data_IF_439088072642
#
_entry.id   IF_439088072642
#
_cell.length_a   1.000
_cell.length_b   1.000
_cell.length_c   1.000
_cell.angle_alpha   90.00
_cell.angle_beta   90.00
_cell.angle_gamma   90.00
#
_symmetry.space_group_name_H-M   'P 1'
#
loop_
_entity.id
_entity.type
_entity.pdbx_description
1 polymer ?
#
# COMPACT_ATOMS: atom_id res chain seq x y z
N UNK A 1 24.22 -22.58 -0.20
CA UNK A 1 22.79 -22.27 -0.37
C UNK A 1 21.75 -21.32 0.72
N UNK A 2 21.51 -20.66 0.37
CA UNK A 2 21.48 -19.92 1.42
C UNK A 2 19.32 -19.90 1.19
N UNK A 3 18.96 -20.37 1.58
CA UNK A 3 17.40 -20.70 1.72
C UNK A 3 17.11 -19.51 2.85
N UNK A 4 16.46 -18.31 2.17
CA UNK A 4 15.51 -17.39 2.84
C UNK A 4 14.80 -18.08 3.77
N UNK A 5 14.94 -17.93 5.10
CA UNK A 5 13.99 -18.08 6.07
C UNK A 5 12.99 -17.37 6.15
N UNK A 6 11.70 -17.13 5.17
CA UNK A 6 10.83 -16.83 5.10
C UNK A 6 9.98 -16.75 6.33
N UNK A 7 9.65 -15.78 7.42
CA UNK A 7 9.31 -16.02 9.06
C UNK A 7 7.76 -16.93 8.67
N UNK A 8 7.28 -17.99 9.02
CA UNK A 8 6.17 -18.67 8.65
C UNK A 8 5.43 -18.50 10.09
N UNK A 9 5.48 -16.94 10.66
CA UNK A 9 4.63 -17.04 11.80
C UNK A 9 3.76 -15.64 11.27
N UNK A 10 2.54 -15.71 12.52
CA UNK A 10 1.58 -14.38 11.85
C UNK A 10 2.01 -13.10 12.07
N UNK A 11 2.65 -12.29 10.84
CA UNK A 11 3.44 -11.36 10.68
C UNK A 11 2.43 -9.84 10.93
N UNK A 12 1.04 -10.26 11.39
CA UNK A 12 -0.12 -9.14 11.97
C UNK A 12 0.34 -8.47 13.42
N UNK A 13 1.39 -7.10 12.98
CA UNK A 13 1.30 -6.46 14.25
C UNK A 13 0.19 -6.08 15.32
N UNK A 14 0.01 -6.52 16.30
CA UNK A 14 -1.68 -6.03 16.47
C UNK A 14 -2.21 -4.79 16.55
N UNK A 15 -1.10 -3.60 16.36
CA UNK A 15 -1.41 -1.90 16.48
C UNK A 15 -0.58 -1.56 15.31
N UNK A 16 -0.82 -1.13 14.48
CA UNK A 16 -0.58 0.14 13.39
C UNK A 16 0.25 1.54 14.03
N UNK A 17 0.86 1.76 13.44
CA UNK A 17 1.10 3.41 13.83
C UNK A 17 -0.36 4.39 14.23
N UNK A 18 -0.51 5.18 14.43
CA UNK A 18 -1.89 5.82 14.48
C UNK A 18 -2.53 6.81 13.87
N UNK A 19 -1.65 6.85 12.57
CA UNK A 19 -2.05 7.09 11.35
C UNK A 19 -2.32 6.16 9.82
N UNK A 20 -2.34 5.00 10.68
CA UNK A 20 -2.86 3.48 10.68
C UNK A 20 -3.46 4.09 9.17
N UNK A 21 -4.84 4.36 8.92
CA UNK A 21 -5.81 4.40 7.77
C UNK A 21 -4.76 5.86 6.50
N UNK A 22 -4.31 6.60 7.50
CA UNK A 22 -3.93 8.30 6.72
C UNK A 22 -2.63 7.73 5.93
N UNK A 23 -1.96 7.03 5.92
CA UNK A 23 -0.65 6.54 5.42
C UNK A 23 -1.39 5.82 4.57
N UNK A 24 -2.66 4.48 4.58
CA UNK A 24 -3.06 4.11 3.28
C UNK A 24 -4.22 4.57 2.28
N UNK A 25 -4.78 5.66 2.78
CA UNK A 25 -5.29 6.56 1.93
C UNK A 25 -4.55 8.05 0.95
N UNK A 26 -3.46 8.05 1.76
CA UNK A 26 -2.35 8.57 0.75
C UNK A 26 -1.77 8.14 -0.02
N UNK A 27 -0.95 6.65 0.15
CA UNK A 27 -1.24 5.89 -0.65
C UNK A 27 -2.00 5.26 -2.31
N UNK A 28 -3.34 5.24 -2.14
CA UNK A 28 -4.27 5.16 -2.69
C UNK A 28 -4.57 6.20 -3.95
N UNK A 29 -4.70 7.77 -2.94
CA UNK A 29 -4.76 9.06 -3.69
C UNK A 29 -3.61 9.36 -4.59
N UNK A 30 -2.61 9.13 -4.11
CA UNK A 30 -0.97 8.88 -5.35
C UNK A 30 -1.20 7.97 -6.53
N UNK A 31 -1.86 6.98 -6.36
CA UNK A 31 -2.48 5.83 -7.43
C UNK A 31 -3.38 6.20 -8.15
N UNK A 32 -4.42 6.96 -7.75
CA UNK A 32 -5.23 7.39 -8.19
C UNK A 32 -4.86 9.29 -9.07
N UNK A 33 -4.49 9.48 -9.12
CA UNK A 33 -3.46 10.66 -9.79
C UNK A 33 -2.48 9.98 -10.76
N UNK A 34 -1.40 9.54 -10.70
CA UNK A 34 -0.66 8.71 -11.42
C UNK A 34 -1.71 8.43 -12.65
N UNK A 35 -2.59 7.34 -12.36
CA UNK A 35 -3.45 6.71 -13.25
C UNK A 35 -4.11 7.74 -13.69
N UNK A 36 -4.19 8.73 -13.09
CA UNK A 36 -4.91 9.72 -14.52
C UNK A 36 -3.90 11.11 -15.06
N UNK A 37 -3.30 11.40 -14.63
CA UNK A 37 -2.37 12.44 -15.19
C UNK A 37 -0.63 12.07 -16.10
N UNK A 38 -1.09 10.50 -15.92
CA UNK A 38 0.46 9.47 -16.66
C UNK A 38 1.30 10.00 -16.97
N UNK A 39 1.78 11.44 -16.68
CA UNK A 39 3.31 11.73 -17.19
C UNK A 39 4.44 12.24 -15.84
N UNK A 40 3.89 12.32 -14.49
CA UNK A 40 4.49 12.13 -13.05
C UNK A 40 4.73 11.12 -12.84
N UNK A 41 6.57 10.61 -12.71
CA UNK A 41 7.00 9.53 -12.47
C UNK A 41 7.13 9.86 -10.31
N UNK A 42 5.52 9.34 -10.01
CA UNK A 42 6.08 8.78 -8.97
C UNK A 42 6.84 8.00 -7.84
N UNK A 43 7.00 8.33 -6.45
CA UNK A 43 8.02 7.75 -5.17
C UNK A 43 7.77 6.69 -5.25
N UNK A 44 6.75 5.67 -6.19
CA UNK A 44 7.03 4.01 -6.06
C UNK A 44 7.21 3.33 -7.33
N UNK A 45 6.97 4.48 -8.55
CA UNK A 45 8.38 4.12 -10.11
C UNK A 45 9.28 3.89 -10.03
N UNK A 46 10.01 4.94 -9.07
CA UNK A 46 11.49 4.73 -9.31
C UNK A 46 12.16 3.87 -7.84
N UNK A 47 12.54 2.77 -8.85
CA UNK A 47 13.36 1.63 -7.74
C UNK A 47 12.68 0.71 -7.85
N UNK A 48 13.55 -0.57 -7.11
CA UNK A 48 12.61 -2.06 -6.54
C UNK A 48 12.13 -1.31 -5.66
N UNK A 49 10.81 -2.41 -5.42
CA UNK A 49 9.70 -2.00 -4.32
C UNK A 49 10.54 -2.33 -2.85
N UNK A 50 10.27 -1.34 -2.15
CA UNK A 50 10.90 -1.02 -0.48
C UNK A 50 10.90 -2.45 0.24
N UNK A 51 11.94 -2.95 1.09
CA UNK A 51 11.81 -4.07 1.83
C UNK A 51 10.73 -4.25 2.59
N UNK A 52 10.48 -3.13 3.22
CA UNK A 52 9.24 -2.72 4.45
C UNK A 52 8.59 -2.57 3.54
N UNK A 53 7.38 -3.09 3.90
CA UNK A 53 5.68 -3.21 3.80
C UNK A 53 5.01 -2.23 4.75
N UNK A 54 5.17 -0.81 3.89
CA UNK A 54 4.43 0.27 4.45
C UNK A 54 3.00 -0.01 4.00
N UNK A 55 2.22 1.01 4.86
CA UNK A 55 0.43 0.95 4.92
C UNK A 55 0.36 2.29 3.60
N UNK A 56 1.49 3.12 3.07
CA UNK A 56 1.58 3.73 2.41
C UNK A 56 1.74 3.27 1.03
N UNK A 57 2.57 2.07 0.50
CA UNK A 57 3.24 1.31 -0.55
C UNK A 57 1.81 0.34 -0.53
N UNK A 58 1.16 0.08 0.47
CA UNK A 58 -0.03 -1.01 0.24
C UNK A 58 -0.94 0.07 -0.22
N UNK A 59 -1.42 0.71 0.37
CA UNK A 59 -2.56 1.84 -0.51
C UNK A 59 -2.11 2.08 -1.65
N UNK A 60 -1.20 2.80 -1.95
CA UNK A 60 -0.64 2.70 -3.57
C UNK A 60 -1.20 1.33 -4.17
N UNK A 61 -0.05 0.64 -4.09
CA UNK A 61 -0.77 -0.77 -4.68
C UNK A 61 -1.70 -0.94 -4.93
N UNK A 62 -2.82 -1.37 -4.07
CA UNK A 62 -4.04 -1.74 -4.17
C UNK A 62 -4.66 -0.54 -5.03
N UNK A 63 -4.70 1.38 -4.74
CA UNK A 63 -5.29 2.06 -6.08
C UNK A 63 -4.74 1.72 -7.32
N UNK A 64 -3.39 0.89 -7.65
CA UNK A 64 -2.82 0.81 -8.70
C UNK A 64 -3.71 -0.02 -9.36
N UNK A 65 -4.76 -1.15 -8.80
CA UNK A 65 -5.31 -2.32 -9.22
C UNK A 65 -6.63 -1.89 -9.04
N UNK A 66 -7.28 -0.98 -8.25
CA UNK A 66 -8.75 -0.50 -8.45
C UNK A 66 -9.25 0.83 -8.95
N UNK A 67 -8.72 1.54 -8.83
CA UNK A 67 -8.68 2.41 -9.17
C UNK A 67 -9.24 4.01 -8.52
N UNK A 68 -10.20 4.41 -8.98
CA UNK A 68 -10.95 5.31 -8.16
C UNK A 68 -12.46 4.76 -7.58
N UNK A 69 -11.76 4.78 -6.20
CA UNK A 69 -13.13 3.80 -4.98
C UNK A 69 -13.69 4.35 -4.19
N UNK A 70 -14.90 4.01 -3.57
CA UNK A 70 -15.74 4.58 -2.67
C UNK A 70 -14.76 4.15 -1.63
N UNK A 71 -14.84 5.49 -0.65
CA UNK A 71 -14.88 5.40 0.54
C UNK A 71 -14.51 4.11 1.38
N UNK A 72 -16.14 3.24 1.27
CA UNK A 72 -16.09 1.75 2.50
C UNK A 72 -15.57 0.87 1.59
N UNK A 73 -15.25 0.65 0.30
CA UNK A 73 -14.46 -0.60 -0.04
C UNK A 73 -13.12 -0.34 0.53
N UNK A 74 -12.59 0.96 0.19
CA UNK A 74 -11.14 0.96 1.28
C UNK A 74 -11.30 1.26 2.49
N UNK A 75 -11.94 0.76 3.20
CA UNK A 75 -12.69 0.38 4.76
C UNK A 75 -12.68 -0.78 4.52
N UNK A 76 -13.50 -1.36 3.93
CA UNK A 76 -13.24 -3.14 3.65
C UNK A 76 -11.69 -3.08 3.82
N UNK A 77 -11.04 -2.60 2.69
CA UNK A 77 -9.79 -3.62 2.20
C UNK A 77 -9.22 -3.16 3.51
N UNK A 78 -9.25 -1.93 3.99
CA UNK A 78 -8.17 -1.50 5.20
C UNK A 78 -8.52 -2.80 6.53
N UNK A 79 -9.79 -3.14 6.44
CA UNK A 79 -10.19 -4.33 7.76
C UNK A 79 -10.10 -5.43 7.75
N UNK A 80 -9.55 -5.84 6.62
CA UNK A 80 -9.02 -7.38 5.94
C UNK A 80 -7.89 -7.44 6.16
N UNK A 81 -6.89 -6.53 6.36
CA UNK A 81 -5.58 -6.84 5.82
C UNK A 81 -4.51 -6.67 7.48
#
# INVERSE_FOLDING_TARGET
MDNPIIPTGDIRQENPGPDRQGAFKRGWTAAVKDLKDNDESSKYSDGPPPEDLTWDNLGYRLGCNFGETDDELQQELLSGA
#
